data_IF_222168627911
#
_entry.id   IF_222168627911
#
_cell.length_a   1.000
_cell.length_b   1.000
_cell.length_c   1.000
_cell.angle_alpha   90.00
_cell.angle_beta   90.00
_cell.angle_gamma   90.00
#
_symmetry.space_group_name_H-M   'P 1'
#
loop_
_entity.id
_entity.type
_entity.pdbx_description
1 polymer ?
#
# COMPACT_ATOMS: atom_id res chain seq x y z
N UNK A 1 -27.42 -2.06 53.79
CA UNK A 1 -27.44 -0.53 53.41
C UNK A 1 -27.00 -0.65 51.70
N UNK A 2 -27.91 -0.97 51.13
CA UNK A 2 -28.02 -0.68 49.43
C UNK A 2 -27.76 0.39 49.37
N UNK A 3 -26.79 0.69 48.73
CA UNK A 3 -26.09 2.11 47.64
C UNK A 3 -27.16 2.33 46.90
N UNK A 4 -27.81 3.31 46.85
CA UNK A 4 -28.44 3.96 45.51
C UNK A 4 -27.83 4.35 45.07
N UNK A 5 -27.07 4.36 44.12
CA UNK A 5 -26.35 4.68 43.38
C UNK A 5 -26.89 5.19 42.47
N UNK A 6 -27.12 6.30 41.99
CA UNK A 6 -27.79 7.16 40.85
C UNK A 6 -27.91 6.49 39.52
N UNK A 7 -29.22 5.98 38.88
CA UNK A 7 -28.79 5.77 37.56
C UNK A 7 -27.79 5.94 36.55
N UNK A 8 -27.45 7.30 36.31
CA UNK A 8 -26.30 8.07 35.38
C UNK A 8 -25.04 7.76 36.34
N UNK A 9 -24.86 7.24 37.62
CA UNK A 9 -23.86 6.48 37.72
C UNK A 9 -23.26 5.51 37.56
N UNK A 10 -24.54 4.27 37.57
CA UNK A 10 -24.49 3.18 37.18
C UNK A 10 -24.14 3.08 35.72
N UNK A 11 -24.56 4.24 34.95
CA UNK A 11 -24.50 4.24 33.72
C UNK A 11 -23.26 4.89 33.01
N UNK A 12 -22.31 5.58 33.56
CA UNK A 12 -21.16 6.18 33.57
C UNK A 12 -20.29 5.26 33.52
N UNK A 13 -20.59 4.20 34.82
CA UNK A 13 -19.03 3.08 35.08
C UNK A 13 -19.38 2.40 33.95
N UNK A 14 -20.86 1.81 33.57
CA UNK A 14 -20.71 0.53 32.61
C UNK A 14 -20.17 1.05 30.88
N UNK A 15 -20.16 2.56 31.03
CA UNK A 15 -19.56 3.09 29.97
C UNK A 15 -18.22 3.56 29.36
N UNK A 16 -17.78 3.67 30.86
CA UNK A 16 -16.06 3.51 31.18
C UNK A 16 -15.62 1.99 31.16
N UNK A 17 -16.49 1.17 31.35
CA UNK A 17 -15.37 -0.46 31.31
C UNK A 17 -15.55 -0.59 29.80
N UNK A 18 -16.66 -0.33 29.07
CA UNK A 18 -17.13 -0.85 27.88
C UNK A 18 -15.70 0.08 26.85
N UNK A 19 -15.68 1.70 27.45
CA UNK A 19 -14.48 1.97 26.52
C UNK A 19 -13.28 1.98 27.24
N UNK A 20 -12.72 1.53 28.22
CA UNK A 20 -11.69 0.75 28.82
C UNK A 20 -11.52 -0.28 27.63
N UNK A 21 -11.96 -1.63 27.80
CA UNK A 21 -11.98 -2.78 26.88
C UNK A 21 -11.89 -2.09 25.90
N UNK A 22 -12.70 -1.01 25.26
CA UNK A 22 -12.33 -1.26 23.58
C UNK A 22 -10.90 -0.25 23.38
N UNK A 23 -10.56 0.21 24.38
CA UNK A 23 -8.95 0.79 24.39
C UNK A 23 -7.70 0.02 24.53
N UNK A 24 -8.24 -1.43 25.32
CA UNK A 24 -7.01 -2.16 25.30
C UNK A 24 -7.10 -3.20 24.64
N UNK A 25 -7.91 -3.43 23.80
CA UNK A 25 -8.15 -4.67 22.59
C UNK A 25 -8.12 -3.91 21.64
N UNK A 26 -9.16 -3.34 20.84
CA UNK A 26 -9.17 -2.45 19.61
C UNK A 26 -7.75 -1.35 19.22
N UNK A 27 -6.56 -2.04 18.76
CA UNK A 27 -5.77 -0.66 18.08
C UNK A 27 -6.18 0.14 17.37
N UNK A 28 -5.77 1.15 18.07
CA UNK A 28 -6.81 2.44 17.28
C UNK A 28 -5.46 2.66 16.21
N UNK A 29 -5.84 2.91 14.80
CA UNK A 29 -5.52 3.19 14.05
C UNK A 29 -4.95 4.42 13.33
N UNK A 30 -3.87 4.78 13.21
CA UNK A 30 -3.60 5.86 13.19
C UNK A 30 -4.18 6.29 12.12
N UNK A 31 -4.87 7.71 12.36
CA UNK A 31 -5.73 8.34 11.35
C UNK A 31 -4.94 9.19 10.17
N UNK A 32 -3.90 8.40 9.73
CA UNK A 32 -3.14 8.74 8.65
C UNK A 32 -3.43 8.62 7.36
N UNK A 33 -5.29 8.71 6.66
CA UNK A 33 -5.43 8.43 5.33
C UNK A 33 -4.17 8.45 4.34
N UNK A 34 -3.44 7.96 3.90
CA UNK A 34 -2.54 8.26 3.24
C UNK A 34 -3.13 9.15 1.61
N UNK A 35 -2.39 10.28 2.19
CA UNK A 35 -2.99 11.55 1.21
C UNK A 35 -2.25 10.75 0.04
N UNK A 36 -3.25 10.93 -1.07
CA UNK A 36 -3.32 10.17 -2.29
C UNK A 36 -1.93 10.93 -3.22
N UNK A 37 -0.86 10.20 -2.81
CA UNK A 37 0.94 11.11 -3.43
C UNK A 37 1.12 11.20 -4.47
N UNK A 38 -0.31 10.98 -5.48
CA UNK A 38 0.12 11.46 -7.14
C UNK A 38 0.45 13.04 -6.97
N UNK A 39 1.53 12.92 -7.65
CA UNK A 39 1.99 14.48 -8.09
C UNK A 39 0.34 15.57 -9.27
N UNK A 40 0.19 14.74 -9.74
CA UNK A 40 -0.97 15.18 -10.67
C UNK A 40 -2.19 15.40 -9.80
N UNK A 41 -2.47 14.77 -8.91
CA UNK A 41 -3.78 14.84 -8.12
C UNK A 41 -4.38 16.40 -7.17
N UNK A 42 -5.24 16.95 -7.96
CA UNK A 42 -5.43 18.34 -7.44
C UNK A 42 -7.13 18.20 -7.13
N UNK A 43 -7.51 19.80 -6.90
CA UNK A 43 -8.70 19.98 -6.05
C UNK A 43 -9.96 19.73 -7.50
N UNK A 44 -9.44 19.95 -8.64
CA UNK A 44 -9.78 19.56 -9.70
C UNK A 44 -10.21 18.31 -9.83
N UNK A 45 -9.15 17.64 -10.08
CA UNK A 45 -9.50 16.08 -9.84
C UNK A 45 -10.36 15.74 -8.48
N UNK A 46 -10.30 15.67 -7.81
CA UNK A 46 -10.92 15.58 -6.60
C UNK A 46 -13.04 16.45 -6.89
N UNK A 47 -13.13 17.15 -7.43
CA UNK A 47 -14.38 17.89 -7.80
C UNK A 47 -15.21 16.75 -8.63
N UNK A 48 -14.07 16.34 -9.46
CA UNK A 48 -14.59 15.56 -10.94
C UNK A 48 -14.92 13.99 -10.20
N UNK A 49 -14.23 13.76 -9.61
CA UNK A 49 -14.32 12.69 -9.03
C UNK A 49 -15.18 12.13 -8.25
N UNK A 50 -15.92 13.48 -7.68
CA UNK A 50 -16.89 13.37 -6.57
C UNK A 50 -18.58 13.19 -7.20
N UNK A 51 -18.11 14.35 -7.89
CA UNK A 51 -18.87 14.33 -9.00
C UNK A 51 -19.43 13.27 -9.57
N UNK A 52 -18.37 12.16 -10.29
CA UNK A 52 -18.35 11.28 -11.05
C UNK A 52 -19.26 10.22 -10.31
N UNK A 53 -19.04 9.84 -8.81
CA UNK A 53 -19.16 9.24 -7.95
C UNK A 53 -20.67 9.36 -7.52
N UNK A 54 -21.23 10.81 -7.20
CA UNK A 54 -22.74 11.06 -7.17
C UNK A 54 -23.11 10.60 -8.20
N UNK A 55 -23.03 10.64 -9.88
CA UNK A 55 -24.10 10.54 -11.05
C UNK A 55 -23.84 9.30 -10.74
N UNK A 56 -22.83 7.94 -10.31
CA UNK A 56 -22.85 6.58 -10.52
C UNK A 56 -23.84 6.29 -9.02
N UNK A 57 -23.32 6.73 -8.13
CA UNK A 57 -24.35 6.67 -7.04
C UNK A 57 -26.08 6.49 -7.14
N UNK A 58 -26.35 8.16 -7.98
CA UNK A 58 -27.30 7.86 -8.51
C UNK A 58 -28.24 6.94 -9.84
N UNK A 59 -27.61 6.65 -10.64
CA UNK A 59 -27.27 5.70 -11.59
C UNK A 59 -27.59 4.60 -10.66
N UNK A 60 -26.65 3.68 -9.94
CA UNK A 60 -27.05 2.32 -9.33
C UNK A 60 -27.82 2.70 -8.66
N UNK A 61 -28.35 3.05 -7.80
CA UNK A 61 -29.94 3.58 -7.33
C UNK A 61 -31.38 3.16 -7.71
N UNK A 62 -30.69 4.35 -9.18
CA UNK A 62 -31.85 4.58 -10.07
C UNK A 62 -31.72 4.47 -11.21
N UNK A 63 -31.75 3.16 -11.70
CA UNK A 63 -31.15 2.99 -13.03
C UNK A 63 -32.36 3.62 -14.42
N UNK A 64 -31.97 4.04 -14.63
CA UNK A 64 -32.87 5.40 -15.88
C UNK A 64 -31.92 5.46 -16.64
N UNK A 65 -32.21 5.47 -18.45
CA UNK A 65 -31.60 6.18 -19.21
C UNK A 65 -31.15 7.64 -19.23
N UNK A 66 -31.52 8.87 -18.57
CA UNK A 66 -31.24 9.70 -18.09
C UNK A 66 -30.38 9.80 -17.39
N UNK A 67 -30.18 9.21 -16.05
CA UNK A 67 -29.20 8.59 -15.29
C UNK A 67 -28.09 8.16 -15.69
N UNK A 68 -27.93 7.41 -16.53
CA UNK A 68 -27.10 6.73 -17.61
C UNK A 68 -26.29 8.02 -18.47
N UNK A 69 -27.28 8.70 -18.86
CA UNK A 69 -26.78 9.56 -19.87
C UNK A 69 -25.18 10.73 -18.83
N UNK A 70 -26.25 10.86 -17.60
CA UNK A 70 -25.58 11.70 -16.33
C UNK A 70 -24.26 11.45 -16.07
N UNK A 71 -24.94 10.12 -15.86
CA UNK A 71 -23.20 9.53 -15.15
C UNK A 71 -21.95 9.31 -16.60
N UNK A 72 -22.15 8.54 -17.43
CA UNK A 72 -21.42 8.96 -18.96
C UNK A 72 -20.66 9.92 -18.95
N UNK A 73 -21.52 11.13 -18.84
CA UNK A 73 -21.11 12.67 -19.05
C UNK A 73 -19.85 12.93 -17.92
N UNK A 74 -20.24 12.81 -16.72
CA UNK A 74 -19.57 13.20 -15.71
C UNK A 74 -18.35 12.20 -15.62
N UNK A 75 -18.18 11.21 -15.86
CA UNK A 75 -17.70 10.08 -16.45
C UNK A 75 -16.45 10.27 -17.41
N UNK A 76 -16.95 11.17 -18.37
CA UNK A 76 -16.45 11.69 -19.34
C UNK A 76 -15.34 12.72 -18.71
N UNK A 77 -16.14 13.53 -18.59
CA UNK A 77 -15.49 14.56 -17.69
C UNK A 77 -14.41 14.89 -16.79
N UNK A 78 -14.58 13.69 -15.74
CA UNK A 78 -13.79 13.19 -14.88
C UNK A 78 -12.32 12.44 -15.91
N UNK A 79 -12.29 11.96 -16.60
CA UNK A 79 -11.55 11.32 -17.77
C UNK A 79 -10.22 12.36 -18.51
N UNK A 80 -11.59 13.38 -18.90
CA UNK A 80 -11.01 14.52 -19.32
C UNK A 80 -9.58 15.54 -18.62
N UNK A 81 -10.06 15.70 -17.52
CA UNK A 81 -9.21 16.68 -16.23
C UNK A 81 -8.47 15.49 -15.67
N UNK A 82 -8.39 14.22 -15.49
CA UNK A 82 -7.38 13.49 -14.91
C UNK A 82 -6.24 13.31 -15.85
N UNK A 83 -6.49 13.44 -17.40
CA UNK A 83 -5.95 13.24 -18.45
C UNK A 83 -4.89 14.62 -18.35
N UNK A 84 -5.70 15.68 -18.52
CA UNK A 84 -4.93 17.44 -18.01
C UNK A 84 -4.18 17.54 -17.28
N UNK A 85 -4.62 16.96 -15.77
CA UNK A 85 -3.52 17.41 -14.78
C UNK A 85 -2.73 16.36 -14.57
N UNK A 86 -2.57 15.04 -15.24
CA UNK A 86 -1.47 14.11 -15.40
C UNK A 86 -0.37 14.99 -16.58
N UNK A 87 -0.87 15.16 -17.89
CA UNK A 87 -0.03 15.75 -18.16
C UNK A 87 0.42 17.52 -17.69
N UNK A 88 0.04 18.23 -17.54
CA UNK A 88 0.37 19.34 -16.78
C UNK A 88 1.59 19.01 -15.82
N UNK A 89 0.93 18.29 -14.76
CA UNK A 89 1.88 17.89 -13.91
C UNK A 89 3.04 16.79 -14.12
N UNK A 90 3.32 16.57 -15.44
CA UNK A 90 4.13 16.20 -16.36
C UNK A 90 4.74 16.90 -16.65
N UNK A 91 4.69 17.40 -17.74
CA UNK A 91 5.27 18.86 -17.87
C UNK A 91 5.77 20.03 -16.64
N UNK A 92 5.52 19.92 -15.55
CA UNK A 92 5.64 21.20 -14.73
C UNK A 92 7.36 20.03 -14.02
N UNK A 93 6.87 18.83 -14.09
CA UNK A 93 8.07 18.12 -13.60
C UNK A 93 9.49 17.66 -14.46
N UNK A 94 8.94 17.63 -15.87
CA UNK A 94 10.08 17.71 -16.80
C UNK A 94 11.16 18.99 -16.58
N UNK A 95 10.39 20.32 -16.66
CA UNK A 95 10.75 21.76 -16.89
C UNK A 95 11.99 21.65 -15.47
N UNK A 96 11.67 20.79 -14.43
CA UNK A 96 12.68 21.04 -13.30
C UNK A 96 14.42 20.15 -13.87
N UNK A 97 14.42 19.22 -15.00
CA UNK A 97 15.07 18.68 -15.68
C UNK A 97 15.79 19.54 -16.37
N UNK A 98 17.23 20.01 -15.61
CA UNK A 98 18.11 21.44 -16.60
C UNK A 98 19.31 20.43 -16.86
N UNK A 99 19.98 20.79 -18.01
CA UNK A 99 21.75 20.54 -18.41
C UNK A 99 22.51 20.02 -17.50
N UNK A 100 22.29 20.60 -16.20
CA UNK A 100 22.79 20.92 -14.83
C UNK A 100 22.78 19.64 -14.16
N UNK A 101 22.06 18.96 -14.26
CA UNK A 101 21.58 17.40 -13.54
C UNK A 101 22.67 16.45 -13.93
N UNK A 102 23.24 15.69 -12.85
CA UNK A 102 23.77 14.32 -12.86
C UNK A 102 22.67 13.48 -13.47
N UNK A 103 23.71 12.41 -14.74
CA UNK A 103 22.61 11.44 -15.34
C UNK A 103 22.17 10.53 -14.34
N UNK A 104 22.68 10.29 -13.22
CA UNK A 104 22.16 9.34 -11.83
C UNK A 104 20.49 10.08 -11.48
N UNK A 105 20.51 11.23 -11.12
CA UNK A 105 19.13 12.03 -10.68
C UNK A 105 18.31 12.67 -12.08
N UNK A 106 18.50 12.08 -13.34
CA UNK A 106 17.61 12.29 -14.45
C UNK A 106 17.41 11.39 -13.85
N UNK A 107 17.88 9.70 -14.08
CA UNK A 107 17.40 8.63 -14.04
C UNK A 107 16.49 8.12 -12.97
N UNK A 108 16.81 8.97 -11.50
CA UNK A 108 15.68 9.45 -10.47
C UNK A 108 14.43 9.93 -10.79
N UNK A 109 14.76 10.92 -11.33
CA UNK A 109 13.49 11.60 -11.76
C UNK A 109 12.66 11.56 -12.53
N UNK A 110 13.76 10.87 -13.81
CA UNK A 110 12.64 9.39 -14.71
C UNK A 110 11.28 8.40 -14.14
N UNK A 111 12.12 7.80 -13.42
CA UNK A 111 12.00 6.42 -12.56
C UNK A 111 10.47 6.72 -12.03
N UNK A 112 10.82 8.10 -10.82
CA UNK A 112 9.64 8.43 -10.27
C UNK A 112 8.43 8.59 -10.91
N UNK A 113 8.93 9.53 -11.81
CA UNK A 113 7.53 10.08 -12.51
C UNK A 113 6.88 8.83 -13.75
N UNK A 114 7.92 7.71 -14.24
CA UNK A 114 6.76 7.03 -14.81
C UNK A 114 6.02 5.84 -13.41
N UNK A 115 5.72 6.44 -12.60
CA UNK A 115 5.58 5.29 -10.96
C UNK A 115 6.39 4.14 -10.98
N UNK A 116 7.44 4.02 -11.60
CA UNK A 116 8.11 2.75 -11.26
C UNK A 116 8.68 2.95 -9.49
N UNK A 117 8.13 2.65 -8.69
CA UNK A 117 8.70 2.70 -7.31
C UNK A 117 9.70 1.93 -7.14
N UNK A 118 10.78 2.84 -6.80
CA UNK A 118 12.45 2.09 -5.87
C UNK A 118 11.66 1.50 -5.03
N UNK A 119 11.57 0.86 -4.53
CA UNK A 119 11.68 0.09 -3.74
C UNK A 119 12.36 0.25 -2.57
N UNK A 120 12.24 0.91 -1.31
CA UNK A 120 13.03 1.00 0.18
C UNK A 120 13.75 -0.40 -0.29
N UNK A 121 15.34 0.16 0.58
CA UNK A 121 15.93 -0.67 0.74
C UNK A 121 15.90 -1.30 2.21
N UNK A 122 15.80 -2.45 2.11
CA UNK A 122 15.70 -2.91 3.64
C UNK A 122 16.87 -2.84 4.33
N UNK A 123 16.60 -1.50 5.59
CA UNK A 123 17.72 -0.97 6.10
C UNK A 123 17.47 -1.79 7.51
N UNK A 124 16.79 -2.34 8.08
CA UNK A 124 16.58 -2.75 9.09
C UNK A 124 15.99 -4.46 9.48
N UNK A 125 17.02 -5.42 9.57
CA UNK A 125 16.01 -6.68 9.45
C UNK A 125 16.14 -7.41 10.66
N UNK A 126 14.94 -7.71 11.51
CA UNK A 126 15.05 -8.97 12.71
C UNK A 126 15.64 -10.14 12.90
N UNK A 127 16.10 -10.64 12.92
CA UNK A 127 17.05 -12.41 12.97
C UNK A 127 16.86 -13.09 13.94
N UNK A 128 16.16 -13.71 14.47
CA UNK A 128 16.44 -14.87 15.54
C UNK A 128 15.96 -13.91 17.19
N UNK A 129 15.47 -12.39 16.74
CA UNK A 129 15.44 -11.17 18.31
C UNK A 129 16.54 -10.36 18.24
N UNK A 130 17.33 -10.90 17.48
CA UNK A 130 18.48 -9.57 17.17
C UNK A 130 18.35 -8.48 15.57
N UNK A 131 18.40 -7.54 15.96
CA UNK A 131 18.58 -6.24 14.80
C UNK A 131 19.67 -6.17 13.97
N UNK A 132 19.45 -6.48 12.93
CA UNK A 132 20.63 -6.43 11.88
C UNK A 132 20.57 -5.08 10.71
N UNK A 133 21.63 -4.32 11.15
CA UNK A 133 21.26 -2.62 10.30
C UNK A 133 22.39 -2.52 9.34
N UNK A 134 23.42 -3.25 9.21
CA UNK A 134 24.38 -3.89 8.11
C UNK A 134 24.13 -4.00 6.94
N UNK A 135 23.99 -3.95 5.67
CA UNK A 135 23.56 -4.20 4.16
C UNK A 135 24.34 -5.55 4.26
N UNK A 136 25.61 -5.75 4.38
CA UNK A 136 25.83 -6.88 4.11
C UNK A 136 25.38 -8.12 5.14
N UNK A 137 25.19 -7.66 6.45
CA UNK A 137 24.60 -8.65 7.27
C UNK A 137 23.34 -9.60 7.15
N UNK A 138 22.57 -7.91 6.57
CA UNK A 138 20.97 -8.45 6.14
C UNK A 138 21.17 -8.78 4.64
N UNK A 139 22.04 -8.78 3.80
CA UNK A 139 22.18 -9.65 2.45
C UNK A 139 22.20 -10.91 2.93
N UNK A 140 23.60 -11.21 3.90
CA UNK A 140 23.81 -12.79 4.32
C UNK A 140 22.81 -13.43 5.52
N UNK A 141 22.01 -12.87 6.07
CA UNK A 141 20.81 -13.47 6.85
C UNK A 141 19.63 -13.69 5.59
N UNK A 142 19.50 -13.12 4.91
CA UNK A 142 18.30 -13.30 3.46
C UNK A 142 19.03 -14.51 2.86
N UNK A 143 20.37 -14.96 2.60
CA UNK A 143 20.80 -15.97 1.76
C UNK A 143 21.03 -17.07 2.97
N UNK A 144 21.39 -17.17 4.32
CA UNK A 144 21.37 -18.19 4.82
C UNK A 144 19.76 -18.85 4.83
N UNK A 145 18.70 -17.50 5.03
CA UNK A 145 17.95 -18.13 5.23
C UNK A 145 16.94 -18.86 4.59
N UNK A 146 17.48 -18.26 3.11
CA UNK A 146 16.76 -18.57 1.52
C UNK A 146 17.69 -20.32 1.40
N UNK A 147 18.94 -20.42 1.75
CA UNK A 147 19.98 -21.36 1.90
C UNK A 147 19.16 -23.04 2.67
N UNK A 148 18.91 -22.47 3.80
CA UNK A 148 17.74 -23.11 4.84
C UNK A 148 16.95 -23.83 4.78
N UNK A 149 15.78 -23.06 4.02
CA UNK A 149 14.98 -23.12 3.99
C UNK A 149 14.78 -24.31 1.97
N UNK A 150 15.81 -23.84 0.87
CA UNK A 150 16.03 -24.48 0.27
C UNK A 150 16.65 -25.84 0.43
N UNK A 151 16.75 -26.17 1.55
CA UNK A 151 17.99 -27.57 1.83
C UNK A 151 17.35 -28.29 1.51
N UNK A 152 18.53 -29.65 1.34
CA UNK A 152 17.94 -31.13 0.64
C UNK A 152 17.03 -30.97 1.91
N UNK A 153 17.74 -31.10 3.35
CA UNK A 153 17.02 -31.53 4.28
C UNK A 153 15.60 -31.24 4.74
N UNK A 154 14.77 -30.00 4.24
CA UNK A 154 13.65 -30.46 4.24
C UNK A 154 12.64 -31.07 2.98
N UNK A 155 13.19 -31.60 2.34
CA UNK A 155 12.22 -32.68 1.31
C UNK A 155 12.64 -33.76 2.14
N UNK A 156 11.49 -34.42 1.65
CA UNK A 156 11.16 -35.91 2.54
C UNK A 156 11.77 -36.81 1.45
N UNK A 157 12.01 -38.07 2.17
CA UNK A 157 12.98 -39.69 1.83
C UNK A 157 12.75 -40.15 0.18
N UNK A 158 11.13 -39.93 -0.60
CA UNK A 158 11.13 -40.14 -1.26
C UNK A 158 11.60 -39.26 -2.01
N UNK A 159 11.88 -37.65 -2.38
CA UNK A 159 12.07 -36.88 -3.27
C UNK A 159 13.83 -36.80 -3.30
N UNK A 160 14.37 -37.12 -1.98
CA UNK A 160 16.09 -36.93 -1.86
C UNK A 160 16.23 -38.21 -2.75
N UNK A 161 15.82 -39.53 -2.99
CA UNK A 161 15.78 -40.98 -3.20
C UNK A 161 16.01 -40.43 -4.81
N UNK A 162 14.66 -39.81 -5.12
CA UNK A 162 14.39 -39.45 -6.97
C UNK A 162 15.67 -38.38 -7.39
N UNK A 163 15.68 -37.25 -6.37
CA UNK A 163 16.83 -36.35 -6.61
C UNK A 163 18.04 -36.52 -7.08
N UNK A 164 18.45 -37.23 -5.96
CA UNK A 164 20.08 -38.52 -6.33
C UNK A 164 20.14 -39.12 -7.48
N UNK A 165 18.96 -40.00 -7.58
CA UNK A 165 19.55 -41.09 -8.98
C UNK A 165 19.15 -39.68 -10.64
N UNK A 166 18.29 -38.61 -10.05
CA UNK A 166 18.68 -37.63 -11.52
C UNK A 166 20.03 -37.09 -11.54
N UNK A 167 20.88 -36.83 -10.54
CA UNK A 167 21.53 -36.08 -10.56
C UNK A 167 22.93 -36.87 -10.46
N UNK A 168 22.89 -37.91 -10.48
CA UNK A 168 24.17 -39.26 -10.50
C UNK A 168 23.82 -38.98 -12.09
N UNK A 169 22.94 -39.05 -13.43
CA UNK A 169 22.69 -39.31 -14.46
C UNK A 169 23.35 -37.87 -15.32
N UNK A 170 23.44 -37.00 -14.61
CA UNK A 170 23.41 -35.99 -14.74
C UNK A 170 25.37 -35.07 -14.70
N UNK A 171 26.12 -36.20 -14.05
CA UNK A 171 27.27 -36.37 -13.61
C UNK A 171 28.29 -36.55 -15.61
N UNK A 172 28.40 -35.31 -15.91
CA UNK A 172 29.61 -35.39 -17.08
C UNK A 172 30.74 -36.30 -16.59
#
# INVERSE_FOLDING_TARGET
>A
MVQNNSIDEAVEEVKRVILHAANVTIPRTKSKFKKQMKPWWNNECQLANKKQKKAWNIFRRHPSTQNLICFKKARAEFRRIKRRSQRVSWVNYISIITSSISSRELWQKVKKASGVHSSNAISILNVNGQTVSSLKDIANSIVSTLADTSSSQNYNSLFLSHKQKREEKIKF
#
